data_IF_330555282603
#
_entry.id   IF_330555282603
#
_cell.length_a   1.000
_cell.length_b   1.000
_cell.length_c   1.000
_cell.angle_alpha   90.00
_cell.angle_beta   90.00
_cell.angle_gamma   90.00
#
_symmetry.space_group_name_H-M   'P 1'
#
loop_
_entity.id
_entity.type
_entity.pdbx_description
1 polymer ?
#
# COMPACT_ATOMS: atom_id res chain seq x y z
N UNK A 1 -8.62 6.20 20.74
CA UNK A 1 -9.36 5.65 19.85
C UNK A 1 -9.43 6.56 18.62
N UNK A 2 -9.29 7.71 18.16
CA UNK A 2 -8.97 8.62 17.21
C UNK A 2 -8.06 7.77 16.11
N UNK A 3 -7.36 7.76 16.12
CA UNK A 3 -6.15 6.80 15.37
C UNK A 3 -6.46 5.37 15.09
N UNK A 4 -7.54 4.19 15.79
CA UNK A 4 -7.99 3.19 15.03
C UNK A 4 -9.36 3.61 14.22
N UNK A 5 -10.22 4.76 14.58
CA UNK A 5 -11.18 5.46 13.67
C UNK A 5 -10.80 5.78 11.96
N UNK A 6 -9.50 6.50 12.42
CA UNK A 6 -8.84 7.00 10.96
C UNK A 6 -8.21 5.78 10.33
N UNK A 7 -7.48 4.68 11.05
CA UNK A 7 -7.18 3.87 10.64
C UNK A 7 -8.58 2.64 9.78
N UNK A 8 -9.31 2.94 10.27
CA UNK A 8 -10.53 1.90 9.72
C UNK A 8 -11.28 2.56 8.63
N UNK A 9 -11.19 4.14 8.67
CA UNK A 9 -11.19 4.69 7.69
C UNK A 9 -10.32 4.53 6.13
N UNK A 10 -9.27 4.69 6.43
CA UNK A 10 -8.17 4.35 5.75
C UNK A 10 -8.23 3.10 4.99
N UNK A 11 -8.59 2.14 5.67
CA UNK A 11 -8.97 0.49 5.44
C UNK A 11 -9.95 0.88 4.41
N UNK A 12 -11.13 1.06 4.72
CA UNK A 12 -12.32 1.14 3.73
C UNK A 12 -12.21 2.10 2.53
N UNK A 13 -11.11 3.00 2.82
CA UNK A 13 -11.10 3.64 0.96
C UNK A 13 -10.25 3.16 0.53
N UNK A 14 -9.02 2.64 0.68
CA UNK A 14 -8.05 2.08 0.08
C UNK A 14 -8.42 0.53 -0.71
N UNK A 15 -9.40 -0.32 0.27
CA UNK A 15 -10.10 -1.38 -0.25
C UNK A 15 -11.26 -0.76 -1.55
N UNK A 16 -11.86 -0.26 -1.31
CA UNK A 16 -12.93 0.58 -2.05
C UNK A 16 -12.06 0.96 -3.47
N UNK A 17 -11.07 1.63 -3.84
CA UNK A 17 -10.22 2.20 -4.53
C UNK A 17 -9.41 1.02 -5.13
N UNK A 18 -8.85 -0.05 -4.79
CA UNK A 18 -8.89 -1.15 -4.94
C UNK A 18 -9.65 -1.94 -6.01
N UNK A 19 -11.11 -2.25 -5.42
CA UNK A 19 -12.21 -2.84 -6.11
C UNK A 19 -12.33 -2.22 -7.76
N UNK A 20 -12.22 -0.72 -7.55
CA UNK A 20 -12.68 -0.08 -8.35
C UNK A 20 -11.65 0.24 -9.08
N UNK A 21 -10.40 0.03 -9.21
CA UNK A 21 -9.04 -0.28 -10.57
C UNK A 21 -9.07 -1.98 -10.03
N UNK A 22 -10.31 -2.77 -9.83
CA UNK A 22 -10.11 -4.16 -10.57
C UNK A 22 -9.20 -4.96 -9.53
N UNK A 23 -8.61 -4.33 -8.66
CA UNK A 23 -6.87 -4.61 -7.77
C UNK A 23 -6.09 -5.15 -8.06
N UNK A 24 -5.25 -5.34 -7.15
CA UNK A 24 -3.83 -5.75 -7.95
C UNK A 24 -3.39 -6.52 -8.67
N UNK A 25 -2.57 -6.85 -9.66
CA UNK A 25 -2.18 -7.97 -10.52
C UNK A 25 -0.65 -7.48 -10.27
N UNK A 26 -0.49 -8.57 -8.61
CA UNK A 26 1.19 -8.81 -8.78
C UNK A 26 1.77 -9.97 -9.03
N UNK A 27 2.95 -9.89 -9.81
CA UNK A 27 3.21 -11.04 -10.67
C UNK A 27 2.61 -12.10 -11.07
N UNK A 28 2.05 -13.40 -10.65
CA UNK A 28 1.67 -14.27 -11.82
C UNK A 28 -0.43 -13.76 -11.31
N UNK A 29 -0.71 -12.93 -10.67
CA UNK A 29 -2.40 -12.95 -10.36
C UNK A 29 -3.31 -12.37 -11.18
N UNK A 30 -3.75 -13.26 -11.75
CA UNK A 30 -4.86 -12.25 -12.92
C UNK A 30 -6.20 -12.53 -12.48
N UNK A 31 -7.33 -11.99 -12.72
CA UNK A 31 -8.52 -12.35 -12.40
C UNK A 31 -9.05 -13.69 -13.38
N UNK A 32 -10.24 -14.18 -13.04
CA UNK A 32 -10.57 -14.69 -13.85
C UNK A 32 -11.22 -15.11 -15.26
N UNK A 33 -11.58 -14.23 -15.29
CA UNK A 33 -11.50 -13.65 -16.88
C UNK A 33 -10.38 -13.07 -18.04
N UNK A 34 -9.13 -13.47 -17.26
CA UNK A 34 -7.49 -12.87 -17.24
C UNK A 34 -7.20 -11.44 -17.77
N UNK A 35 -8.32 -10.48 -16.85
CA UNK A 35 -8.31 -9.09 -17.08
C UNK A 35 -6.94 -8.83 -15.85
N UNK A 36 -6.04 -7.89 -15.79
CA UNK A 36 -5.29 -6.74 -14.86
C UNK A 36 -6.39 -6.43 -14.16
N UNK A 37 -5.93 -6.06 -12.36
CA UNK A 37 -6.05 -5.51 -11.84
C UNK A 37 -4.55 -4.29 -12.02
N UNK A 38 -5.21 -2.59 -11.73
CA UNK A 38 -4.35 -1.68 -11.75
C UNK A 38 -4.29 -1.03 -10.65
N UNK A 39 -4.19 -1.61 -9.34
CA UNK A 39 -4.29 -0.85 -8.18
C UNK A 39 -2.86 -1.14 -7.52
N UNK A 40 -1.89 -1.66 -8.00
CA UNK A 40 -0.02 -1.83 -7.86
C UNK A 40 0.00 -0.66 -8.08
N UNK A 41 -0.20 0.29 -9.06
CA UNK A 41 0.47 1.43 -9.55
C UNK A 41 0.12 2.91 -8.63
N UNK A 42 -1.38 2.24 -7.64
CA UNK A 42 -1.74 3.21 -6.94
C UNK A 42 -0.62 3.24 -5.05
N UNK A 43 0.61 1.91 -4.99
CA UNK A 43 1.45 1.36 -3.84
C UNK A 43 1.86 3.10 -3.24
N UNK A 44 1.45 3.35 -2.29
CA UNK A 44 2.07 4.65 -1.85
C UNK A 44 3.77 3.91 -1.21
N UNK A 45 3.64 2.64 -0.74
CA UNK A 45 4.66 2.10 0.59
C UNK A 45 5.01 0.57 -0.37
N UNK A 46 4.03 -0.01 -0.72
CA UNK A 46 4.34 -1.88 -0.60
C UNK A 46 5.70 -1.88 -1.91
N UNK A 47 6.53 -2.80 -1.60
CA UNK A 47 7.73 -3.05 -2.75
C UNK A 47 8.54 -2.03 -3.15
N UNK A 48 8.47 -0.88 -2.31
CA UNK A 48 9.39 0.11 -2.54
C UNK A 48 10.34 0.48 -1.74
N UNK A 49 10.87 -0.62 -1.10
CA UNK A 49 12.07 -0.52 0.12
C UNK A 49 13.08 0.81 -0.57
N UNK A 50 13.70 1.52 -0.14
CA UNK A 50 14.52 2.30 -0.31
C UNK A 50 14.29 3.72 -1.30
N UNK A 51 13.12 3.68 -1.89
CA UNK A 51 12.73 4.62 -2.77
C UNK A 51 11.98 5.76 -1.50
N UNK A 52 12.17 6.77 -2.47
CA UNK A 52 11.93 8.29 -2.20
C UNK A 52 10.55 7.73 -1.54
N UNK A 53 9.76 8.76 -0.12
CA UNK A 53 8.15 8.82 0.12
C UNK A 53 7.59 9.68 -0.65
N UNK A 54 6.30 8.78 -1.57
CA UNK A 54 5.86 9.70 -2.21
C UNK A 54 4.82 10.83 -1.68
N UNK A 55 4.63 11.26 -0.17
CA UNK A 55 3.92 11.95 0.27
C UNK A 55 4.84 13.50 0.02
N UNK A 56 3.67 14.51 -0.65
CA UNK A 56 4.51 15.76 -0.62
C UNK A 56 5.40 16.23 0.40
N UNK A 57 6.26 17.07 0.20
CA UNK A 57 6.99 17.40 1.70
C UNK A 57 7.50 16.68 2.42
N UNK A 58 7.47 15.19 2.29
CA UNK A 58 8.35 14.22 2.66
C UNK A 58 9.69 13.92 2.45
N UNK A 59 10.90 13.87 2.96
CA UNK A 59 11.93 13.64 2.70
C UNK A 59 12.57 12.21 3.01
N UNK A 60 11.62 11.64 3.52
CA UNK A 60 11.79 10.25 4.18
C UNK A 60 12.26 8.98 3.05
N UNK A 61 12.43 8.41 2.91
CA UNK A 61 12.20 6.45 2.29
C UNK A 61 11.55 5.42 2.74
N UNK A 62 11.25 4.62 2.19
CA UNK A 62 10.64 3.55 2.48
C UNK A 62 11.78 2.39 3.20
N UNK A 63 10.84 2.34 4.13
CA UNK A 63 11.67 0.82 5.19
C UNK A 63 11.19 -0.45 4.88
N UNK A 64 11.34 -1.52 5.19
CA UNK A 64 11.07 -2.82 5.31
C UNK A 64 11.25 -3.66 6.24
N UNK A 65 10.43 -3.99 7.33
CA UNK A 65 10.49 -5.09 8.03
C UNK A 65 10.33 -6.44 8.46
N UNK A 66 10.34 -6.89 8.69
CA UNK A 66 9.64 -8.57 8.73
C UNK A 66 8.83 -8.68 10.22
N UNK A 67 7.88 -8.93 9.85
CA UNK A 67 6.56 -8.96 11.35
C UNK A 67 6.58 -9.87 11.32
N UNK A 68 6.92 -11.03 11.94
CA UNK A 68 5.92 -12.29 12.09
C UNK A 68 5.97 -13.38 10.84
N UNK A 69 7.10 -13.14 10.00
CA UNK A 69 7.64 -13.65 8.78
C UNK A 69 7.09 -13.20 7.66
N UNK A 70 6.45 -12.03 7.66
CA UNK A 70 5.80 -11.26 6.21
C UNK A 70 6.78 -9.65 6.07
N UNK A 71 6.77 -9.33 4.88
CA UNK A 71 7.32 -8.12 4.82
C UNK A 71 6.21 -7.03 5.03
N UNK A 72 6.83 -6.04 6.35
CA UNK A 72 5.76 -4.79 5.81
C UNK A 72 6.66 -3.48 5.25
N UNK A 73 5.89 -2.81 4.66
CA UNK A 73 6.46 -1.45 4.57
C UNK A 73 5.98 -0.61 4.85
N UNK A 74 6.76 0.66 4.80
CA UNK A 74 6.57 1.96 5.75
C UNK A 74 7.77 3.17 5.64
N UNK A 75 6.99 4.69 5.40
CA UNK A 75 7.51 5.16 5.75
C UNK A 75 7.93 6.08 7.72
N UNK A 76 8.85 5.56 7.97
CA UNK A 76 9.05 6.08 9.16
C UNK A 76 9.06 7.70 9.84
N UNK A 77 9.10 8.51 8.84
CA UNK A 77 8.70 9.97 9.07
C UNK A 77 7.15 10.40 8.79
N UNK A 78 6.68 9.45 8.30
CA UNK A 78 4.99 9.58 8.18
C UNK A 78 4.21 8.93 8.78
N UNK A 79 4.82 7.43 9.85
CA UNK A 79 3.90 6.60 10.60
C UNK A 79 4.52 6.61 11.93
N UNK A 80 3.53 6.81 12.61
CA UNK A 80 3.76 6.26 14.36
C UNK A 80 2.82 5.45 14.90
#
# INVERSE_FOLDING_TARGET
QAQSEHLAQAIRSVISDAIAAGGSSLRDYMQTDGSLGYFQHAFAVYDREGEACSKPGCGGHIERVVQSGRSTFYCRTCQR
#
